data_IF_541609702980
#
_entry.id   IF_541609702980
#
_cell.length_a   1.000
_cell.length_b   1.000
_cell.length_c   1.000
_cell.angle_alpha   90.00
_cell.angle_beta   90.00
_cell.angle_gamma   90.00
#
_symmetry.space_group_name_H-M   'P 1'
#
loop_
_entity.id
_entity.type
_entity.pdbx_description
1 polymer ?
#
# COMPACT_ATOMS: atom_id res chain seq x y z
N UNK A 1 -6.32 76.91 -13.95
CA UNK A 1 -6.79 76.33 -15.54
C UNK A 1 -6.88 75.28 -15.42
N UNK A 2 -7.72 74.43 -15.43
CA UNK A 2 -8.32 73.02 -15.90
C UNK A 2 -7.91 71.98 -17.03
N UNK A 3 -7.24 71.53 -17.09
CA UNK A 3 -7.11 70.30 -18.37
C UNK A 3 -8.28 70.55 -19.48
N UNK A 4 -8.37 70.71 -20.35
CA UNK A 4 -9.46 70.10 -20.97
C UNK A 4 -8.61 69.20 -21.59
N UNK A 5 -9.11 68.16 -20.62
CA UNK A 5 -9.38 66.25 -20.95
C UNK A 5 -10.73 66.07 -22.03
N UNK A 6 -10.40 65.42 -23.02
CA UNK A 6 -12.10 64.93 -23.42
C UNK A 6 -12.12 63.41 -22.82
N UNK A 7 -13.11 63.28 -22.20
CA UNK A 7 -13.31 61.90 -21.66
C UNK A 7 -14.48 61.23 -22.64
N UNK A 8 -13.99 60.23 -23.66
CA UNK A 8 -14.98 59.23 -24.09
C UNK A 8 -15.50 58.03 -23.58
N UNK A 9 -16.37 57.97 -23.38
CA UNK A 9 -17.39 56.84 -22.58
C UNK A 9 -17.93 56.11 -23.54
N UNK A 10 -17.39 54.70 -23.83
CA UNK A 10 -18.12 53.81 -25.39
C UNK A 10 -18.70 52.64 -24.08
N UNK A 11 -19.69 52.20 -24.51
CA UNK A 11 -20.70 51.35 -23.66
C UNK A 11 -19.98 49.88 -23.74
N UNK A 12 -19.46 49.93 -24.78
CA UNK A 12 -18.76 48.18 -25.42
C UNK A 12 -16.89 48.73 -25.26
N UNK A 13 -16.42 47.95 -24.54
CA UNK A 13 -14.92 47.92 -24.52
C UNK A 13 -14.34 47.06 -25.63
N UNK A 14 -14.59 46.18 -25.68
CA UNK A 14 -14.59 45.02 -26.61
C UNK A 14 -14.45 45.20 -28.16
N UNK A 15 -14.89 46.38 -28.50
CA UNK A 15 -14.59 46.75 -30.13
C UNK A 15 -12.92 47.23 -30.30
N UNK A 16 -12.06 47.56 -29.09
CA UNK A 16 -11.05 47.71 -29.24
C UNK A 16 -9.91 46.59 -28.90
N UNK A 17 -10.64 45.35 -28.74
CA UNK A 17 -9.85 43.97 -28.14
C UNK A 17 -8.76 43.90 -29.79
N UNK A 18 -7.69 43.31 -29.44
CA UNK A 18 -7.08 43.07 -31.12
C UNK A 18 -7.66 41.80 -32.00
N UNK A 19 -8.53 40.67 -31.47
CA UNK A 19 -9.57 40.41 -32.40
C UNK A 19 -10.67 40.86 -32.88
N UNK A 20 -11.00 42.01 -32.33
CA UNK A 20 -12.52 43.02 -32.70
C UNK A 20 -12.32 44.03 -33.64
N UNK A 21 -10.54 44.92 -33.44
CA UNK A 21 -9.89 45.57 -34.12
C UNK A 21 -10.37 45.15 -35.65
N UNK A 22 -10.13 43.94 -36.35
CA UNK A 22 -10.27 43.24 -37.65
C UNK A 22 -11.20 42.87 -38.23
N UNK A 23 -12.63 43.53 -37.56
CA UNK A 23 -13.95 43.73 -37.99
C UNK A 23 -13.58 45.24 -38.62
N UNK A 24 -14.09 44.99 -39.87
CA UNK A 24 -13.73 46.23 -40.70
C UNK A 24 -13.99 47.34 -40.13
N UNK A 25 -15.38 47.48 -39.63
CA UNK A 25 -16.60 48.46 -39.31
C UNK A 25 -15.57 49.29 -37.64
N UNK A 26 -14.82 48.42 -37.11
CA UNK A 26 -14.35 48.38 -35.58
C UNK A 26 -13.23 49.19 -35.61
N UNK A 27 -12.17 48.77 -36.88
CA UNK A 27 -10.73 49.81 -37.07
C UNK A 27 -11.43 50.87 -37.78
N UNK A 28 -12.26 51.24 -38.40
CA UNK A 28 -12.64 52.50 -39.01
C UNK A 28 -13.31 53.53 -37.82
N UNK A 29 -13.67 52.80 -36.61
CA UNK A 29 -14.36 53.65 -35.86
C UNK A 29 -12.85 53.82 -34.70
N UNK A 30 -11.94 53.13 -34.57
CA UNK A 30 -10.86 53.31 -33.29
C UNK A 30 -10.16 54.09 -34.88
N UNK A 31 -10.42 54.29 -35.80
CA UNK A 31 -9.25 55.79 -36.57
C UNK A 31 -10.26 56.76 -36.33
N UNK A 32 -11.02 56.92 -36.44
CA UNK A 32 -11.91 58.22 -36.48
C UNK A 32 -11.95 58.62 -35.44
N UNK A 33 -12.05 57.48 -33.87
CA UNK A 33 -11.79 58.30 -32.32
C UNK A 33 -10.47 58.69 -32.46
N UNK A 34 -9.38 58.03 -32.59
CA UNK A 34 -7.70 58.88 -32.45
C UNK A 34 -7.79 59.86 -33.39
N UNK A 35 -8.26 59.77 -34.77
CA UNK A 35 -8.40 61.00 -35.50
C UNK A 35 -9.08 62.54 -34.82
N UNK A 36 -10.29 62.54 -34.25
CA UNK A 36 -10.75 63.30 -33.48
C UNK A 36 -10.10 63.73 -32.22
N UNK A 37 -9.51 62.46 -31.18
CA UNK A 37 -8.75 62.93 -30.25
C UNK A 37 -7.61 63.89 -30.84
N UNK A 38 -6.63 63.44 -31.65
CA UNK A 38 -5.50 64.38 -32.31
C UNK A 38 -6.20 65.60 -32.69
N UNK A 39 -7.19 65.85 -33.72
CA UNK A 39 -7.17 66.98 -34.37
C UNK A 39 -7.45 67.83 -33.24
N UNK A 40 -8.05 67.64 -32.23
CA UNK A 40 -8.62 68.67 -30.94
C UNK A 40 -7.15 68.92 -30.05
N UNK A 41 -6.55 68.22 -30.43
CA UNK A 41 -5.08 68.80 -29.61
C UNK A 41 -3.58 69.18 -30.18
N UNK A 42 -4.25 69.67 -31.72
CA UNK A 42 -3.50 70.18 -32.40
C UNK A 42 -2.59 71.46 -32.43
N UNK A 43 -2.58 71.83 -30.87
CA UNK A 43 -1.80 72.78 -30.83
C UNK A 43 -0.18 72.96 -30.15
N UNK A 44 -0.44 71.59 -29.48
CA UNK A 44 0.68 70.88 -29.05
C UNK A 44 1.89 69.93 -29.46
N UNK A 45 2.89 70.13 -29.85
CA UNK A 45 3.89 69.83 -30.92
C UNK A 45 4.28 68.70 -30.15
N UNK A 46 4.44 68.54 -29.17
CA UNK A 46 5.20 66.95 -28.37
C UNK A 46 4.30 65.73 -28.62
N UNK A 47 4.59 65.04 -29.30
CA UNK A 47 4.39 63.42 -29.29
C UNK A 47 3.83 62.86 -28.01
N UNK A 48 2.48 63.13 -27.61
CA UNK A 48 1.75 62.35 -26.39
C UNK A 48 1.51 61.13 -26.83
N UNK A 49 1.74 60.13 -26.09
CA UNK A 49 1.02 58.69 -26.28
C UNK A 49 -0.46 58.38 -25.87
N UNK A 50 -0.85 57.96 -26.70
CA UNK A 50 -2.44 57.82 -26.69
C UNK A 50 -2.38 56.38 -25.37
N UNK A 51 -2.63 56.13 -24.69
CA UNK A 51 -2.95 55.29 -23.81
C UNK A 51 -4.83 55.11 -23.74
N UNK A 52 -4.80 53.50 -24.49
CA UNK A 52 -6.05 53.01 -24.27
C UNK A 52 -5.80 52.09 -22.96
N UNK A 53 -6.75 52.52 -22.02
CA UNK A 53 -6.77 51.88 -20.98
C UNK A 53 -8.14 50.95 -20.82
N UNK A 54 -7.84 49.32 -20.49
CA UNK A 54 -9.08 48.52 -20.56
C UNK A 54 -9.62 48.72 -19.63
N UNK A 55 -10.33 49.56 -18.89
CA UNK A 55 -10.65 49.40 -17.50
C UNK A 55 -11.99 48.36 -17.65
N UNK A 56 -11.22 46.85 -18.06
CA UNK A 56 -12.69 45.73 -18.02
C UNK A 56 -13.46 45.91 -16.97
N UNK A 57 -14.44 46.31 -16.61
CA UNK A 57 -15.57 46.36 -15.79
C UNK A 57 -16.86 45.14 -16.11
N UNK A 58 -16.28 44.13 -16.28
CA UNK A 58 -16.78 42.74 -16.60
C UNK A 58 -16.61 41.42 -15.30
N UNK A 59 -17.84 41.87 -14.80
CA UNK A 59 -18.43 40.56 -13.80
C UNK A 59 -17.99 39.34 -14.43
N UNK A 60 -16.71 38.47 -15.30
CA UNK A 60 -16.74 37.96 -16.39
C UNK A 60 -17.96 36.96 -15.90
N UNK A 61 -18.46 36.31 -16.93
CA UNK A 61 -19.40 35.64 -16.76
C UNK A 61 -18.87 34.24 -15.69
N UNK A 62 -20.29 33.67 -15.10
CA UNK A 62 -19.75 32.75 -13.49
C UNK A 62 -19.07 31.44 -14.14
N UNK A 63 -18.02 31.17 -14.13
CA UNK A 63 -17.38 29.89 -14.99
C UNK A 63 -18.24 29.22 -14.72
N UNK A 64 -18.68 28.41 -15.91
CA UNK A 64 -19.28 26.99 -15.58
C UNK A 64 -18.13 26.22 -14.83
N UNK A 65 -19.17 25.04 -14.17
CA UNK A 65 -18.09 24.05 -13.20
C UNK A 65 -16.98 23.38 -13.81
N UNK A 66 -17.39 22.69 -15.36
CA UNK A 66 -16.31 22.59 -15.77
C UNK A 66 -14.82 23.55 -16.10
N UNK A 67 -15.59 25.02 -16.34
CA UNK A 67 -14.26 26.17 -16.24
C UNK A 67 -13.77 25.90 -15.06
N UNK A 68 -14.27 25.88 -14.08
CA UNK A 68 -14.19 25.72 -12.79
C UNK A 68 -12.88 24.85 -12.22
N UNK A 69 -12.81 23.72 -12.69
CA UNK A 69 -12.01 22.26 -12.60
C UNK A 69 -11.17 22.68 -13.25
N UNK A 70 -10.47 23.08 -14.31
CA UNK A 70 -9.21 23.58 -15.00
C UNK A 70 -8.48 24.71 -14.66
N UNK A 71 -9.62 25.70 -13.64
CA UNK A 71 -8.32 26.50 -13.09
C UNK A 71 -7.70 26.41 -11.58
N UNK A 72 -6.61 27.27 -11.74
CA UNK A 72 -5.74 26.69 -10.00
C UNK A 72 -6.96 27.30 -8.96
N UNK A 73 -7.14 26.63 -8.16
CA UNK A 73 -5.95 25.25 -7.51
C UNK A 73 -7.35 24.25 -7.35
N UNK A 74 -8.13 24.42 -8.62
CA UNK A 74 -9.27 23.50 -8.91
C UNK A 74 -8.65 22.03 -9.62
N UNK A 75 -7.63 22.56 -10.67
CA UNK A 75 -7.21 21.59 -11.41
C UNK A 75 -6.57 20.11 -11.20
N UNK A 76 -5.77 21.21 -9.48
CA UNK A 76 -4.53 20.01 -8.94
C UNK A 76 -5.62 18.80 -8.39
N UNK A 77 -6.68 19.26 -7.79
CA UNK A 77 -7.59 18.47 -7.12
C UNK A 77 -8.29 17.78 -7.76
N UNK A 78 -8.69 17.99 -8.74
CA UNK A 78 -9.62 17.32 -9.89
C UNK A 78 -8.58 15.97 -10.56
N UNK A 79 -7.37 17.06 -10.65
CA UNK A 79 -6.17 16.13 -11.22
C UNK A 79 -6.04 14.45 -10.11
N UNK A 80 -6.09 14.90 -9.42
CA UNK A 80 -5.52 14.07 -7.91
C UNK A 80 -6.67 12.94 -8.06
N UNK A 81 -8.11 13.29 -7.86
CA UNK A 81 -9.30 12.86 -8.04
C UNK A 81 -9.18 11.53 -8.99
N UNK A 82 -9.00 12.38 -10.21
CA UNK A 82 -8.74 11.54 -11.47
C UNK A 82 -7.94 10.34 -10.96
N UNK A 83 -6.55 11.02 -10.74
CA UNK A 83 -5.52 10.42 -10.79
C UNK A 83 -5.84 8.50 -9.20
N UNK A 84 -6.36 9.32 -8.70
CA UNK A 84 -6.85 7.83 -7.57
C UNK A 84 -8.22 7.06 -7.86
N UNK A 85 -8.72 7.82 -8.91
CA UNK A 85 -10.11 6.94 -9.49
C UNK A 85 -9.16 5.81 -10.46
N UNK A 86 -7.96 6.24 -11.01
CA UNK A 86 -7.54 5.36 -12.26
C UNK A 86 -6.70 4.03 -11.36
N UNK A 87 -6.07 4.63 -10.39
CA UNK A 87 -5.30 3.57 -9.30
C UNK A 87 -6.48 3.06 -9.02
N UNK A 88 -7.91 3.19 -8.20
CA UNK A 88 -8.59 2.64 -7.69
C UNK A 88 -9.09 1.69 -9.39
N UNK A 89 -9.36 2.00 -10.29
CA UNK A 89 -9.87 1.15 -11.71
C UNK A 89 -8.69 0.11 -11.92
N UNK A 90 -7.72 0.81 -11.42
CA UNK A 90 -6.41 -0.26 -11.80
C UNK A 90 -6.18 -1.72 -10.67
N UNK A 91 -6.51 -1.38 -9.44
CA UNK A 91 -6.91 -2.06 -8.32
C UNK A 91 -8.05 -2.87 -8.50
N UNK A 92 -8.50 -2.67 -8.58
CA UNK A 92 -10.33 -3.52 -8.77
C UNK A 92 -10.14 -4.32 -10.09
N UNK A 93 -9.63 -3.36 -11.04
CA UNK A 93 -9.39 -4.18 -12.56
C UNK A 93 -7.81 -4.84 -13.28
N UNK A 94 -7.53 -4.97 -12.30
CA UNK A 94 -6.60 -6.49 -11.96
C UNK A 94 -7.38 -7.14 -11.92
N UNK A 95 -7.51 -8.74 -13.25
CA UNK A 95 -8.09 -9.13 -12.82
C UNK A 95 -7.23 -9.93 -11.62
N UNK A 96 -8.12 -10.45 -10.71
CA UNK A 96 -7.31 -11.40 -9.90
C UNK A 96 -7.42 -12.82 -10.74
N UNK A 97 -6.19 -12.81 -11.43
CA UNK A 97 -5.79 -14.03 -11.90
C UNK A 97 -5.71 -14.77 -10.65
N UNK A 98 -7.42 -15.75 -10.65
CA UNK A 98 -7.57 -16.53 -10.12
C UNK A 98 -6.58 -17.09 -10.04
N UNK A 99 -5.28 -17.41 -9.23
CA UNK A 99 -4.51 -18.16 -9.19
C UNK A 99 -5.04 -19.52 -8.94
N UNK A 100 -4.92 -20.85 -10.26
CA UNK A 100 -5.74 -21.58 -10.41
C UNK A 100 -5.43 -22.43 -9.09
N UNK A 101 -6.37 -22.65 -7.96
CA UNK A 101 -6.45 -23.02 -7.05
C UNK A 101 -5.32 -24.33 -7.18
N UNK A 102 -4.04 -24.22 -6.99
CA UNK A 102 -3.14 -25.21 -6.62
C UNK A 102 -3.92 -26.99 -6.51
N UNK A 103 -3.84 -27.56 -6.91
CA UNK A 103 -4.50 -28.81 -6.44
C UNK A 103 -4.01 -29.09 -5.38
N UNK A 104 -5.00 -28.81 -4.23
CA UNK A 104 -4.90 -29.16 -2.83
C UNK A 104 -4.39 -30.42 -2.54
N UNK A 105 -2.64 -30.36 -2.70
CA UNK A 105 -2.28 -31.66 -2.69
C UNK A 105 -2.10 -31.73 -1.04
N UNK A 106 -2.82 -32.43 -0.51
CA UNK A 106 -2.67 -32.63 0.89
C UNK A 106 -1.09 -33.60 0.52
N UNK A 107 0.12 -32.61 1.33
CA UNK A 107 0.98 -32.86 1.77
C UNK A 107 0.99 -34.10 2.90
N UNK A 108 1.54 -34.96 2.96
CA UNK A 108 2.10 -35.84 4.10
C UNK A 108 2.68 -35.22 5.10
N UNK A 109 2.29 -35.33 6.49
CA UNK A 109 2.37 -34.87 7.65
C UNK A 109 4.52 -34.63 7.44
N UNK A 110 4.96 -36.29 6.67
CA UNK A 110 6.10 -36.49 6.66
C UNK A 110 6.82 -35.16 6.03
N UNK A 111 5.82 -35.16 4.90
CA UNK A 111 6.41 -34.19 3.38
C UNK A 111 6.60 -32.32 4.16
N UNK A 112 5.55 -31.97 4.85
CA UNK A 112 5.05 -30.98 5.76
C UNK A 112 6.89 -30.64 6.38
N UNK A 113 7.42 -31.85 7.63
CA UNK A 113 8.20 -31.71 7.71
C UNK A 113 9.69 -31.73 7.23
N UNK A 114 9.73 -32.33 6.62
CA UNK A 114 11.13 -32.42 5.44
C UNK A 114 10.95 -30.80 4.80
N UNK A 115 10.13 -30.43 4.62
CA UNK A 115 10.00 -29.09 3.51
C UNK A 115 10.07 -28.15 4.46
N UNK A 116 9.68 -27.77 5.76
CA UNK A 116 9.88 -27.17 6.75
C UNK A 116 11.78 -27.06 7.30
N UNK A 117 12.20 -28.63 7.68
CA UNK A 117 14.01 -28.48 7.48
C UNK A 117 14.68 -27.76 6.23
N UNK A 118 13.81 -28.33 5.24
CA UNK A 118 14.29 -27.24 3.91
C UNK A 118 14.36 -25.87 4.39
N UNK A 119 13.58 -25.51 4.31
CA UNK A 119 12.75 -23.77 4.40
C UNK A 119 13.85 -23.28 5.64
N UNK A 120 13.68 -24.11 6.87
CA UNK A 120 14.91 -23.61 7.81
C UNK A 120 15.97 -23.29 8.20
N UNK A 121 16.55 -24.51 6.65
CA UNK A 121 18.05 -24.59 6.51
C UNK A 121 18.34 -23.82 5.00
N UNK A 122 17.36 -23.09 4.54
CA UNK A 122 17.70 -22.10 3.32
C UNK A 122 17.56 -20.73 3.99
N UNK A 123 17.15 -20.32 5.46
CA UNK A 123 16.78 -19.03 5.82
C UNK A 123 18.10 -18.80 6.51
N UNK A 124 18.69 -19.35 7.03
CA UNK A 124 20.09 -19.70 7.77
C UNK A 124 19.65 -19.45 9.44
N UNK A 125 18.78 -18.40 9.43
CA UNK A 125 17.92 -18.77 10.76
C UNK A 125 17.65 -19.63 11.62
N UNK A 126 18.30 -20.64 11.45
CA UNK A 126 17.64 -21.74 12.05
C UNK A 126 17.70 -22.13 13.74
N UNK A 127 18.40 -21.04 14.80
CA UNK A 127 18.78 -20.97 15.87
C UNK A 127 17.22 -20.87 16.92
N UNK A 128 16.67 -19.28 15.84
CA UNK A 128 15.54 -18.71 16.01
C UNK A 128 13.91 -19.55 15.78
N UNK A 129 14.45 -20.04 15.13
CA UNK A 129 13.08 -21.36 14.04
C UNK A 129 13.15 -22.46 15.42
N UNK A 130 14.19 -23.26 16.09
CA UNK A 130 14.05 -23.72 16.92
C UNK A 130 13.44 -23.28 18.73
N UNK A 131 13.91 -21.95 18.66
CA UNK A 131 13.60 -21.46 19.70
C UNK A 131 12.00 -21.06 20.03
N UNK A 132 11.79 -20.50 18.82
CA UNK A 132 10.00 -20.29 18.25
C UNK A 132 9.19 -21.56 18.83
N UNK A 133 10.23 -22.61 17.79
CA UNK A 133 9.22 -23.90 18.20
C UNK A 133 8.94 -24.71 19.42
N UNK A 134 10.26 -24.62 20.51
CA UNK A 134 9.95 -25.39 21.47
C UNK A 134 9.82 -24.35 22.66
N UNK A 135 9.47 -23.12 22.19
CA UNK A 135 8.44 -21.93 23.01
C UNK A 135 6.89 -22.27 22.82
N UNK A 136 6.81 -22.25 21.39
CA UNK A 136 5.13 -22.70 21.25
C UNK A 136 4.61 -24.27 22.03
N UNK A 137 5.73 -25.10 21.70
CA UNK A 137 5.50 -26.82 21.98
C UNK A 137 5.48 -26.54 24.12
N UNK A 138 6.50 -26.14 24.44
CA UNK A 138 6.25 -25.99 26.01
C UNK A 138 5.18 -24.70 26.58
N UNK A 139 4.49 -23.96 25.60
CA UNK A 139 3.38 -23.48 25.73
C UNK A 139 2.03 -24.10 25.68
N UNK A 140 1.88 -25.04 24.44
CA UNK A 140 1.01 -26.34 24.66
C UNK A 140 1.06 -27.39 26.27
N UNK A 141 2.46 -27.76 26.36
CA UNK A 141 2.40 -28.34 27.80
C UNK A 141 1.99 -27.71 28.78
N UNK A 142 2.12 -26.59 28.65
CA UNK A 142 1.87 -25.65 30.12
C UNK A 142 0.12 -25.86 30.15
N UNK A 143 -0.43 -25.74 29.21
CA UNK A 143 -1.66 -26.00 29.00
C UNK A 143 -2.10 -27.07 29.84
N UNK A 144 -1.57 -28.37 29.12
CA UNK A 144 -1.79 -30.04 29.07
C UNK A 144 -1.48 -30.03 31.04
N UNK A 145 0.13 -29.23 31.44
CA UNK A 145 0.53 -29.48 32.33
C UNK A 145 0.53 -28.14 33.16
N UNK A 146 -0.68 -27.65 33.67
CA UNK A 146 0.33 -26.69 34.50
C UNK A 146 0.75 -26.31 35.54
N UNK A 147 1.74 -27.35 36.05
CA UNK A 147 2.82 -27.41 37.53
C UNK A 147 4.01 -27.24 36.63
N UNK A 148 4.17 -26.58 35.13
CA UNK A 148 5.28 -26.26 34.03
C UNK A 148 5.41 -25.26 34.34
N UNK A 149 4.27 -24.34 34.84
CA UNK A 149 4.84 -22.85 34.77
C UNK A 149 5.70 -22.07 35.21
N UNK A 150 5.56 -22.56 37.16
CA UNK A 150 6.36 -21.97 37.71
C UNK A 150 8.16 -22.51 37.50
N UNK A 151 8.28 -23.59 36.78
CA UNK A 151 9.52 -24.50 36.80
C UNK A 151 10.38 -23.40 35.99
N UNK A 152 11.76 -23.52 36.05
CA UNK A 152 13.09 -23.29 35.15
C UNK A 152 12.78 -24.33 34.17
N UNK A 153 13.70 -24.20 32.73
CA UNK A 153 13.79 -24.80 31.59
C UNK A 153 14.57 -26.54 32.24
N UNK A 154 15.46 -26.40 33.22
CA UNK A 154 15.91 -27.94 33.78
C UNK A 154 14.95 -28.40 34.54
N UNK A 155 13.86 -27.84 35.33
CA UNK A 155 12.83 -28.57 35.76
C UNK A 155 11.93 -28.71 35.25
N UNK A 156 11.40 -27.67 33.81
CA UNK A 156 10.38 -28.80 33.01
C UNK A 156 11.33 -29.84 32.09
N UNK A 157 12.02 -30.10 31.73
CA UNK A 157 13.33 -31.35 31.01
C UNK A 157 12.86 -32.07 32.21
N UNK A 158 13.18 -32.22 33.61
CA UNK A 158 12.80 -33.34 34.11
C UNK A 158 11.46 -33.91 34.87
N UNK A 159 10.63 -32.77 34.58
CA UNK A 159 9.19 -33.37 34.64
C UNK A 159 8.72 -33.58 32.87
N UNK A 160 9.16 -33.22 31.76
CA UNK A 160 8.65 -34.01 30.80
C UNK A 160 9.26 -35.34 31.01
N UNK A 161 10.40 -35.51 30.82
CA UNK A 161 11.30 -37.21 30.88
C UNK A 161 10.52 -37.34 31.92
N UNK A 162 10.04 -37.41 32.71
CA UNK A 162 9.25 -37.97 34.20
C UNK A 162 7.58 -38.44 33.21
N UNK A 163 7.57 -37.79 32.50
CA UNK A 163 5.90 -38.21 31.78
C UNK A 163 6.08 -39.17 30.64
N UNK A 164 7.01 -38.71 30.07
CA UNK A 164 7.72 -39.79 28.97
C UNK A 164 8.05 -41.18 29.96
N UNK A 165 8.49 -41.30 30.51
CA UNK A 165 9.05 -42.79 31.04
C UNK A 165 7.38 -43.44 31.90
N UNK A 166 6.29 -42.31 32.29
CA UNK A 166 5.22 -42.90 32.89
C UNK A 166 4.35 -43.44 31.59
N UNK A 167 4.54 -42.73 30.36
CA UNK A 167 4.15 -43.04 29.09
C UNK A 167 4.75 -44.28 28.17
N UNK A 168 5.82 -45.01 29.38
CA UNK A 168 6.40 -45.87 28.45
C UNK A 168 7.33 -45.97 27.32
N UNK A 169 7.73 -44.34 27.06
CA UNK A 169 8.61 -44.00 26.21
C UNK A 169 9.95 -43.53 26.81
N UNK A 170 11.35 -44.05 25.44
CA UNK A 170 12.45 -43.25 26.31
C UNK A 170 12.79 -42.00 26.60
N UNK A 171 13.35 -41.23 27.81
CA UNK A 171 13.33 -39.78 27.42
C UNK A 171 14.69 -39.27 26.74
N UNK A 172 13.70 -38.47 25.67
CA UNK A 172 14.21 -37.47 24.19
C UNK A 172 14.61 -36.04 24.49
N UNK A 173 13.48 -35.73 25.58
CA UNK A 173 12.95 -34.01 25.34
C UNK A 173 14.37 -33.44 25.85
N UNK A 174 14.94 -33.62 26.93
CA UNK A 174 16.18 -32.81 26.83
C UNK A 174 17.78 -32.92 26.15
N UNK A 175 17.42 -34.16 25.52
CA UNK A 175 18.16 -34.36 24.27
C UNK A 175 17.89 -33.58 23.08
N UNK A 176 16.95 -33.73 22.91
CA UNK A 176 16.47 -33.14 21.22
C UNK A 176 16.67 -31.63 21.86
N UNK A 177 16.24 -31.25 22.78
CA UNK A 177 16.86 -29.88 23.46
C UNK A 177 18.07 -29.30 22.87
N UNK A 178 18.74 -30.17 23.57
CA UNK A 178 20.51 -29.78 23.63
C UNK A 178 20.80 -29.68 22.17
N UNK A 179 20.37 -30.74 21.57
CA UNK A 179 20.48 -30.35 19.86
C UNK A 179 20.11 -29.70 19.50
N UNK A 180 19.26 -29.03 19.72
CA UNK A 180 19.06 -27.84 18.88
C UNK A 180 19.54 -26.53 19.15
N UNK A 181 19.70 -26.45 20.24
CA UNK A 181 21.06 -25.47 20.74
C UNK A 181 22.13 -25.46 20.29
N UNK A 182 22.56 -26.51 19.93
CA UNK A 182 24.10 -26.66 19.43
C UNK A 182 23.60 -27.50 17.85
N UNK A 183 22.73 -27.31 16.76
CA UNK A 183 22.33 -28.00 15.59
C UNK A 183 23.05 -27.12 14.79
N UNK A 184 24.23 -27.67 14.26
CA UNK A 184 24.67 -27.51 12.76
C UNK A 184 24.09 -26.91 11.79
N UNK A 185 23.84 -25.89 10.68
CA UNK A 185 23.18 -26.30 9.49
C UNK A 185 22.35 -26.97 8.68
N UNK A 186 23.75 -28.16 8.82
CA UNK A 186 23.72 -29.31 7.98
C UNK A 186 22.71 -30.32 8.67
N UNK A 187 22.38 -30.06 9.87
CA UNK A 187 21.70 -31.33 10.93
C UNK A 187 20.56 -31.04 10.77
N UNK A 188 19.82 -29.58 10.60
CA UNK A 188 18.71 -28.85 10.63
C UNK A 188 17.72 -29.97 10.40
N UNK A 189 17.16 -30.56 8.86
CA UNK A 189 16.12 -31.19 8.34
C UNK A 189 15.97 -32.57 10.00
N UNK A 190 17.24 -33.30 9.97
CA UNK A 190 16.80 -34.36 10.87
C UNK A 190 16.89 -33.89 12.35
N UNK A 191 17.03 -32.86 12.76
CA UNK A 191 16.67 -32.42 13.93
C UNK A 191 15.39 -31.79 14.32
N UNK A 192 14.44 -31.61 13.22
CA UNK A 192 13.38 -31.38 12.97
C UNK A 192 12.47 -32.60 13.06
N UNK A 193 13.21 -33.12 11.89
CA UNK A 193 12.01 -34.67 12.10
C UNK A 193 12.32 -35.40 13.64
N UNK A 194 13.33 -35.20 14.03
CA UNK A 194 13.39 -35.94 15.27
C UNK A 194 12.50 -35.83 16.35
N UNK A 195 12.76 -33.89 16.34
CA UNK A 195 11.40 -33.22 17.54
C UNK A 195 9.94 -33.64 16.98
N UNK A 196 9.58 -33.86 15.89
CA UNK A 196 8.42 -33.96 15.21
C UNK A 196 8.11 -35.66 16.05
N UNK A 197 8.99 -36.27 15.56
CA UNK A 197 8.67 -37.78 15.87
C UNK A 197 8.16 -38.20 16.89
N UNK A 198 9.10 -37.11 18.08
CA UNK A 198 9.06 -37.56 19.45
C UNK A 198 7.83 -36.72 19.85
N UNK A 199 7.65 -35.58 19.16
CA UNK A 199 6.19 -34.86 19.71
C UNK A 199 4.84 -35.97 19.22
N UNK A 200 4.86 -36.88 18.30
CA UNK A 200 3.74 -37.49 18.05
C UNK A 200 3.69 -38.83 18.44
N UNK A 201 4.90 -39.44 18.87
CA UNK A 201 5.01 -40.49 20.11
C UNK A 201 4.59 -40.20 21.58
N UNK A 202 4.93 -38.36 21.90
CA UNK A 202 4.23 -37.62 22.99
C UNK A 202 2.89 -37.78 23.28
N UNK A 203 2.49 -37.33 22.01
CA UNK A 203 0.84 -36.66 22.48
C UNK A 203 0.22 -38.27 21.49
N UNK A 204 0.46 -39.53 21.61
CA UNK A 204 -0.34 -40.68 21.33
C UNK A 204 -0.66 -40.66 19.50
N UNK A 205 -0.08 -39.79 19.10
CA UNK A 205 -0.99 -39.16 17.74
C UNK A 205 -0.76 -40.54 16.50
N UNK A 206 0.42 -41.17 17.10
CA UNK A 206 0.62 -42.14 16.44
C UNK A 206 -0.34 -43.50 16.17
N UNK A 207 -1.01 -43.58 17.33
CA UNK A 207 -2.12 -44.97 17.66
C UNK A 207 -3.12 -44.28 16.96
N UNK A 208 -3.82 -42.62 17.18
CA UNK A 208 -4.97 -42.99 16.15
C UNK A 208 -4.77 -42.68 14.49
N UNK A 209 -3.72 -42.29 13.89
CA UNK A 209 -3.76 -42.25 12.71
C UNK A 209 -3.71 -44.22 12.00
N UNK A 210 -2.99 -44.76 12.97
CA UNK A 210 -3.33 -46.21 12.54
C UNK A 210 -4.64 -46.77 12.52
N UNK A 211 -5.62 -46.68 13.92
CA UNK A 211 -6.86 -46.86 14.12
C UNK A 211 -8.23 -46.26 12.85
N UNK A 212 -7.67 -44.98 12.63
CA UNK A 212 -8.43 -44.21 11.07
C UNK A 212 -8.61 -44.61 9.91
N UNK A 213 -7.03 -45.78 9.65
CA UNK A 213 -6.69 -46.15 8.57
C UNK A 213 -7.17 -47.99 8.78
N UNK A 214 -7.85 -48.16 10.35
CA UNK A 214 -8.33 -49.41 10.54
C UNK A 214 -9.54 -49.39 9.94
N UNK A 215 -10.86 -47.91 10.39
CA UNK A 215 -12.05 -47.99 10.48
C UNK A 215 -11.96 -47.29 9.01
N UNK A 216 -11.71 -47.09 8.11
CA UNK A 216 -12.08 -46.87 6.66
C UNK A 216 -12.15 -47.90 6.05
N UNK A 217 -11.64 -48.85 6.50
CA UNK A 217 -11.41 -50.21 5.10
C UNK A 217 -12.61 -51.26 5.58
N UNK A 218 -13.13 -50.45 6.20
CA UNK A 218 -14.07 -51.84 6.83
C UNK A 218 -15.72 -50.69 6.44
#
# INVERSE_FOLDING_TARGET
KGNKGYCIILSDGDIFANGELVKEENGLLAYHLAEFVGKQEMGNKNKKLFFFDEVTHGLGAVPSLIQLAFRYPMFYLSFHILLFLLLWVLKEGQPFIRKKKAPKRERSRKELVETMGFLTHATGHHEYIFELYWKFFIADLEEEFPSLKPLKMEGKIEVIEEVEKERGLQPQFGKLYQRSLKARKSHIPYILAAMYQWKEKFDGSSARTQSENIGSNL
#
